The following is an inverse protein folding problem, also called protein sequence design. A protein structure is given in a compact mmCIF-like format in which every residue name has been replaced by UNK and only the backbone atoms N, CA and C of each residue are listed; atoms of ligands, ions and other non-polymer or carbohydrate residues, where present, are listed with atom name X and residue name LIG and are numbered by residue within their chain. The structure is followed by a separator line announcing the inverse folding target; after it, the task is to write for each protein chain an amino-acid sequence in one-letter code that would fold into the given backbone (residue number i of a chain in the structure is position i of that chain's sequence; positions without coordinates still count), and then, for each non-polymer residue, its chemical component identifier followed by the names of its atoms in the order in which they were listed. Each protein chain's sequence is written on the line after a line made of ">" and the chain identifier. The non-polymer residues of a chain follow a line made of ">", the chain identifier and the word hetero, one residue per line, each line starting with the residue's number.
data_IF_386343559415
#
_entry.id   IF_386343559415
#
_cell.length_a   1.000
_cell.length_b   1.000
_cell.length_c   1.000
_cell.angle_alpha   90.00
_cell.angle_beta   90.00
_cell.angle_gamma   90.00
#
_symmetry.space_group_name_H-M   'P 1'
#
loop_
_entity.id
_entity.type
_entity.pdbx_description
1 polymer ?
#
# COMPACT_ATOMS: atom_id res chain seq x y z
N UNK A 1 -12.29 -25.45 11.82
CA UNK A 1 -12.04 -25.75 10.58
C UNK A 1 -11.20 -24.29 9.48
N UNK A 2 -10.19 -24.47 8.75
CA UNK A 2 -9.25 -23.32 8.39
C UNK A 2 -9.81 -23.26 7.09
N UNK A 3 -10.33 -22.01 6.61
CA UNK A 3 -10.97 -21.44 5.02
C UNK A 3 -9.76 -21.35 4.18
N UNK A 4 -9.81 -22.10 2.94
CA UNK A 4 -8.71 -21.55 2.23
C UNK A 4 -9.02 -20.27 1.61
N UNK A 5 -7.72 -19.34 1.48
CA UNK A 5 -7.97 -18.04 1.13
C UNK A 5 -7.97 -17.63 -0.68
N UNK A 6 -7.75 -19.01 -1.35
CA UNK A 6 -7.24 -19.45 -2.57
C UNK A 6 -8.76 -19.54 -3.41
N UNK A 7 -9.31 -20.35 -2.55
CA UNK A 7 -10.68 -20.93 -3.23
C UNK A 7 -11.38 -20.07 -3.73
N UNK A 8 -11.88 -19.44 -4.73
CA UNK A 8 -13.01 -18.26 -4.89
C UNK A 8 -14.80 -18.62 -4.56
N UNK A 9 -14.84 -20.42 -4.18
CA UNK A 9 -16.30 -21.02 -3.71
C UNK A 9 -16.33 -20.58 -2.40
N UNK A 10 -15.24 -20.32 -1.64
CA UNK A 10 -15.08 -20.23 -0.19
C UNK A 10 -15.90 -18.54 0.27
N UNK A 11 -16.08 -18.03 -0.24
CA UNK A 11 -16.91 -16.42 -0.47
C UNK A 11 -18.30 -17.03 -0.58
N UNK A 12 -19.24 -16.64 -0.19
CA UNK A 12 -20.80 -16.76 -0.61
C UNK A 12 -21.08 -15.54 -1.31
N UNK A 13 -21.32 -15.83 -2.85
CA UNK A 13 -21.86 -14.94 -3.49
C UNK A 13 -23.35 -14.25 -3.83
N UNK A 14 -23.78 -15.20 -2.36
CA UNK A 14 -25.37 -14.90 -2.23
C UNK A 14 -25.65 -13.81 -0.59
N UNK A 15 -24.60 -13.76 -0.22
CA UNK A 15 -24.28 -12.39 0.98
C UNK A 15 -25.24 -11.46 1.13
N UNK A 16 -26.11 -11.28 1.41
CA UNK A 16 -27.47 -9.81 1.23
C UNK A 16 -26.69 -8.55 0.99
N UNK A 17 -24.93 -8.35 1.73
CA UNK A 17 -24.25 -7.67 1.48
C UNK A 17 -23.56 -7.32 0.10
N UNK A 18 -23.70 -8.34 -0.66
CA UNK A 18 -23.49 -7.69 -2.01
C UNK A 18 -24.84 -6.84 -2.94
N UNK A 19 -26.09 -7.12 -2.45
CA UNK A 19 -27.25 -6.40 -3.07
C UNK A 19 -27.30 -5.58 -2.48
N UNK A 20 -26.58 -4.54 -1.27
CA UNK A 20 -26.83 -3.39 -0.97
C UNK A 20 -25.77 -2.57 -1.47
N UNK A 21 -24.72 -2.62 -2.13
CA UNK A 21 -24.31 -2.00 -3.19
C UNK A 21 -24.83 -0.95 -4.26
N UNK A 22 -25.81 -0.61 -4.10
CA UNK A 22 -26.91 0.33 -5.25
C UNK A 22 -26.58 1.46 -4.94
N UNK A 23 -26.26 1.46 -3.26
CA UNK A 23 -26.01 3.02 -3.03
C UNK A 23 -24.04 3.02 -2.37
N UNK A 24 -23.30 4.15 -3.28
CA UNK A 24 -22.21 3.89 -2.67
C UNK A 24 -21.85 4.58 -1.23
N UNK A 25 -21.35 2.95 -0.39
CA UNK A 25 -21.13 3.14 0.87
C UNK A 25 -19.46 3.25 1.17
N UNK A 26 -19.29 4.51 0.01
CA UNK A 26 -18.26 5.68 0.53
C UNK A 26 -18.74 6.16 1.89
N UNK A 27 -18.39 6.41 2.92
CA UNK A 27 -18.89 6.88 4.37
C UNK A 27 -19.32 6.40 5.26
N UNK A 28 -18.91 5.27 5.51
CA UNK A 28 -19.03 5.18 7.15
C UNK A 28 -17.70 4.00 7.57
N UNK A 29 -17.08 3.53 6.51
CA UNK A 29 -16.06 2.61 7.10
C UNK A 29 -14.60 3.75 6.97
N UNK A 30 -14.78 4.98 6.05
CA UNK A 30 -13.84 5.72 5.67
C UNK A 30 -14.32 6.98 5.63
N UNK A 31 -14.12 8.29 6.25
CA UNK A 31 -14.74 9.45 6.12
C UNK A 31 -14.30 10.15 4.90
N UNK A 32 -14.73 10.98 4.47
CA UNK A 32 -14.50 11.96 3.43
C UNK A 32 -13.11 12.23 3.19
N UNK A 33 -12.30 12.81 4.10
CA UNK A 33 -11.44 13.16 4.49
C UNK A 33 -10.42 11.68 4.41
N UNK A 34 -10.28 10.96 4.83
CA UNK A 34 -9.89 9.89 4.73
C UNK A 34 -9.90 9.14 3.41
N UNK A 35 -11.04 9.41 3.01
CA UNK A 35 -11.10 8.47 1.27
C UNK A 35 -10.22 9.86 0.65
N UNK A 36 -9.95 10.88 0.37
CA UNK A 36 -9.13 12.24 0.17
C UNK A 36 -7.87 11.57 0.03
N UNK A 37 -7.42 11.39 1.38
CA UNK A 37 -6.18 10.92 1.53
C UNK A 37 -5.50 9.73 1.21
N UNK A 38 -6.44 8.40 1.09
CA UNK A 38 -6.19 7.53 0.61
C UNK A 38 -6.14 7.67 -0.83
N UNK A 39 -6.79 8.35 -1.84
CA UNK A 39 -6.93 8.84 -3.05
C UNK A 39 -5.66 9.20 -4.03
N UNK A 40 -5.19 10.27 -2.66
CA UNK A 40 -3.70 10.79 -3.11
C UNK A 40 -2.41 10.02 -3.61
N UNK A 41 -2.02 10.52 -4.27
CA UNK A 41 -0.34 9.57 -4.79
C UNK A 41 0.29 9.67 -4.33
N UNK A 42 0.98 8.18 -3.37
CA UNK A 42 1.91 8.27 -2.40
C UNK A 42 3.33 8.83 -3.24
N UNK A 43 3.93 9.51 -2.43
CA UNK A 43 5.40 10.32 -3.42
C UNK A 43 6.24 9.04 -4.35
N UNK A 44 6.56 9.13 -5.19
CA UNK A 44 7.00 8.48 -6.34
C UNK A 44 8.23 8.25 -6.44
N UNK A 45 8.89 8.44 -5.51
CA UNK A 45 10.32 8.37 -4.95
C UNK A 45 10.53 6.44 -5.14
N UNK A 46 10.59 5.57 -5.56
CA UNK A 46 11.13 4.27 -5.65
C UNK A 46 12.19 4.47 -4.75
N UNK A 47 12.67 3.44 -3.66
CA UNK A 47 14.02 3.29 -3.43
C UNK A 47 15.12 2.79 -4.53
N UNK A 48 15.98 2.97 -4.47
CA UNK A 48 16.94 3.25 -5.80
C UNK A 48 17.28 1.33 -5.97
N UNK A 49 17.65 0.51 -6.76
CA UNK A 49 17.62 -0.70 -6.83
C UNK A 49 18.46 -1.36 -6.82
N UNK A 50 18.39 -2.43 -5.48
CA UNK A 50 19.38 -3.17 -5.30
C UNK A 50 20.55 -4.43 -6.22
N UNK A 51 19.54 -4.15 -7.68
CA UNK A 51 20.74 -4.68 -8.71
C UNK A 51 21.71 -4.37 -8.60
N UNK A 52 22.60 -3.40 -8.23
CA UNK A 52 23.99 -3.17 -8.33
C UNK A 52 24.64 -2.92 -6.75
N UNK A 53 23.34 -3.29 -5.63
CA UNK A 53 23.96 -3.42 -4.47
C UNK A 53 25.16 -4.97 -4.28
N UNK A 54 26.16 -4.38 -3.68
CA UNK A 54 27.12 -5.73 -2.87
C UNK A 54 27.03 -6.28 -1.97
N UNK A 55 26.16 -7.68 -2.19
CA UNK A 55 25.35 -8.42 -0.54
C UNK A 55 26.62 -9.31 0.21
N UNK A 56 28.32 -8.47 -0.13
CA UNK A 56 29.01 -8.99 0.96
C UNK A 56 29.20 -7.74 2.10
N UNK A 57 28.98 -6.70 1.63
CA UNK A 57 28.54 -5.23 2.21
C UNK A 57 27.50 -4.96 3.57
N UNK A 58 26.90 -6.04 3.61
CA UNK A 58 25.62 -5.67 4.53
C UNK A 58 24.80 -7.17 4.24
N UNK A 59 23.68 -6.77 5.54
CA UNK A 59 23.05 -7.61 5.03
C UNK A 59 21.38 -7.16 4.22
N UNK A 60 20.61 -7.95 3.68
CA UNK A 60 19.91 -7.38 2.97
C UNK A 60 18.50 -6.38 3.37
N UNK A 61 18.18 -6.67 4.39
CA UNK A 61 17.62 -5.19 5.37
C UNK A 61 18.22 -4.12 5.03
N UNK A 62 19.76 -4.43 5.79
CA UNK A 62 20.71 -2.69 5.93
C UNK A 62 20.77 -2.49 4.38
N UNK A 63 20.75 -3.16 2.98
CA UNK A 63 20.94 -2.76 1.49
C UNK A 63 19.43 -1.99 1.34
N UNK A 64 18.86 -2.53 1.61
CA UNK A 64 17.78 -2.12 1.13
C UNK A 64 17.19 -0.58 2.09
N UNK A 65 17.70 -0.56 3.21
CA UNK A 65 17.47 0.77 3.69
C UNK A 65 18.86 1.72 3.07
N UNK A 66 19.94 1.98 3.14
CA UNK A 66 20.65 2.03 2.26
C UNK A 66 20.11 2.58 0.59
N UNK A 67 19.40 2.18 0.10
CA UNK A 67 19.02 2.25 -1.40
C UNK A 67 17.87 3.22 -0.86
N UNK A 68 17.17 3.97 0.28
CA UNK A 68 16.44 4.32 0.23
C UNK A 68 16.49 6.05 -0.04
N UNK A 69 15.91 6.41 -1.34
CA UNK A 69 16.19 7.99 -2.20
C UNK A 69 15.11 8.86 -1.01
N UNK A 70 15.76 9.50 -0.48
CA UNK A 70 14.91 10.79 0.36
C UNK A 70 14.96 12.28 -0.67
N UNK A 71 14.17 12.66 -0.78
CA UNK A 71 14.08 13.77 -1.70
C UNK A 71 14.15 15.02 -0.96
N UNK A 72 15.31 15.83 -1.57
CA UNK A 72 16.07 16.82 -0.39
C UNK A 72 15.39 18.33 -0.68
N UNK A 73 14.41 18.76 -0.20
CA UNK A 73 13.76 20.09 -0.45
C UNK A 73 14.59 21.46 0.15
N UNK A 74 15.38 21.62 -0.57
CA UNK A 74 16.05 23.14 -0.49
C UNK A 74 15.49 24.28 0.21
N UNK A 75 14.16 24.26 -0.37
CA UNK A 75 13.37 25.02 0.65
C UNK A 75 12.93 24.90 1.94
N UNK A 76 12.92 24.01 2.66
CA UNK A 76 12.85 23.27 3.50
C UNK A 76 13.87 23.90 4.95
N UNK A 77 14.79 24.49 4.60
CA UNK A 77 15.90 25.05 5.32
C UNK A 77 15.94 26.48 5.35
N UNK A 78 14.95 27.20 4.93
CA UNK A 78 15.14 29.05 4.45
C UNK A 78 15.01 29.65 5.69
#
# INVERSE_FOLDING_TARGET
>A
MSVDPTDPDTFDTSDPFETENTAPEADVEAPEADTAEQHTDLTPSRDDSLLEADPAVADEADLAEQARVVTLDEDDYR
#
